data_IF_547672883606
#
_entry.id   IF_547672883606
#
_cell.length_a   1.000
_cell.length_b   1.000
_cell.length_c   1.000
_cell.angle_alpha   90.00
_cell.angle_beta   90.00
_cell.angle_gamma   90.00
#
_symmetry.space_group_name_H-M   'P 1'
#
loop_
_entity.id
_entity.type
_entity.pdbx_description
1 polymer ?
#
# COMPACT_ATOMS: atom_id res chain seq x y z
N UNK A 1 3.64 -13.79 5.32
CA UNK A 1 5.00 -14.74 4.62
C UNK A 1 4.77 -14.26 2.85
N UNK A 2 5.36 -12.87 2.21
CA UNK A 2 5.52 -13.39 0.92
C UNK A 2 6.08 -14.44 0.20
N UNK A 3 5.29 -15.19 -0.34
CA UNK A 3 6.46 -16.56 -1.01
C UNK A 3 6.75 -16.34 -2.31
N UNK A 4 8.21 -15.32 -2.44
CA UNK A 4 8.86 -15.28 -3.44
C UNK A 4 9.20 -16.50 -4.41
N UNK A 5 8.51 -17.65 -4.03
CA UNK A 5 8.45 -19.09 -4.46
C UNK A 5 7.68 -19.12 -5.66
N UNK A 6 8.26 -19.74 -6.61
CA UNK A 6 7.49 -19.34 -8.02
C UNK A 6 6.72 -21.23 -8.62
N UNK A 7 6.01 -20.61 -9.60
CA UNK A 7 5.59 -21.65 -10.63
C UNK A 7 6.46 -22.05 -11.42
N UNK A 8 6.82 -23.26 -11.93
CA UNK A 8 7.45 -24.03 -12.52
C UNK A 8 8.34 -23.99 -13.61
N UNK A 9 9.61 -24.32 -13.76
CA UNK A 9 10.95 -24.91 -14.44
C UNK A 9 11.49 -24.04 -15.51
N UNK A 10 11.11 -23.22 -16.26
CA UNK A 10 11.91 -23.21 -17.43
C UNK A 10 11.99 -21.59 -18.45
N UNK A 11 11.30 -20.54 -17.58
CA UNK A 11 11.25 -19.18 -17.67
C UNK A 11 11.63 -18.42 -16.63
N UNK A 12 12.31 -19.88 -15.50
CA UNK A 12 12.42 -19.71 -14.20
C UNK A 12 13.52 -18.59 -13.63
N UNK A 13 14.64 -18.39 -14.25
CA UNK A 13 15.86 -17.63 -13.94
C UNK A 13 15.72 -16.44 -13.74
N UNK A 14 15.23 -15.72 -14.90
CA UNK A 14 15.52 -14.27 -15.37
C UNK A 14 14.30 -13.52 -14.51
N UNK A 15 13.27 -14.19 -14.73
CA UNK A 15 11.99 -13.43 -14.19
C UNK A 15 11.78 -13.37 -12.73
N UNK A 16 12.59 -14.54 -11.91
CA UNK A 16 12.40 -14.76 -10.72
C UNK A 16 13.54 -13.74 -10.27
N UNK A 17 14.55 -13.72 -10.82
CA UNK A 17 16.00 -13.09 -10.58
C UNK A 17 15.45 -11.31 -10.70
N UNK A 18 14.86 -11.05 -11.81
CA UNK A 18 13.89 -9.93 -11.61
C UNK A 18 13.89 -9.16 -10.03
N UNK A 19 12.28 -10.61 -9.98
CA UNK A 19 11.57 -10.34 -8.77
C UNK A 19 12.23 -10.29 -7.19
N UNK A 20 13.21 -10.87 -7.24
CA UNK A 20 14.65 -11.27 -6.18
C UNK A 20 15.16 -10.00 -6.09
N UNK A 21 15.47 -9.50 -7.05
CA UNK A 21 16.19 -8.04 -7.23
C UNK A 21 15.90 -7.20 -6.93
N UNK A 22 14.44 -6.57 -7.34
CA UNK A 22 13.48 -5.86 -6.63
C UNK A 22 13.11 -6.10 -4.67
N UNK A 23 12.90 -7.27 -4.32
CA UNK A 23 12.74 -7.73 -3.34
C UNK A 23 13.73 -7.37 -2.12
N UNK A 24 15.01 -7.46 -2.77
CA UNK A 24 16.51 -7.27 -1.93
C UNK A 24 16.57 -5.86 -2.02
N UNK A 25 16.22 -5.18 -3.15
CA UNK A 25 16.46 -3.76 -2.79
C UNK A 25 17.76 -3.87 -3.71
N UNK A 26 18.44 -4.78 -4.67
CA UNK A 26 19.54 -4.59 -5.06
C UNK A 26 18.87 -3.71 -6.67
N UNK A 27 19.23 -2.14 -7.01
CA UNK A 27 19.25 -1.82 -7.54
C UNK A 27 19.55 -1.61 -9.32
N UNK A 28 21.29 -2.31 -8.98
CA UNK A 28 21.92 -2.14 -10.31
C UNK A 28 21.58 -3.87 -10.39
N UNK A 29 20.88 -4.19 -10.31
CA UNK A 29 20.90 -6.00 -10.79
C UNK A 29 19.47 -5.51 -11.62
N UNK A 30 18.38 -4.84 -10.98
CA UNK A 30 17.46 -4.81 -11.30
C UNK A 30 17.55 -3.58 -12.56
N UNK A 31 18.34 -3.09 -12.14
CA UNK A 31 18.40 -1.83 -13.84
C UNK A 31 19.00 -2.63 -15.03
N UNK A 32 19.71 -3.86 -14.46
CA UNK A 32 20.75 -4.39 -15.88
C UNK A 32 19.46 -5.18 -15.95
N UNK A 33 18.90 -5.61 -15.36
CA UNK A 33 17.72 -6.98 -15.75
C UNK A 33 16.64 -6.49 -16.72
N UNK A 34 16.00 -5.35 -16.33
CA UNK A 34 15.14 -4.31 -17.09
C UNK A 34 15.93 -3.54 -18.19
N UNK A 35 16.77 -3.46 -18.74
CA UNK A 35 17.14 -3.52 -20.01
C UNK A 35 16.64 -4.76 -21.16
N UNK A 36 16.12 -5.88 -20.72
CA UNK A 36 15.83 -7.64 -21.36
C UNK A 36 14.56 -7.83 -20.56
N UNK A 37 14.00 -6.95 -19.72
CA UNK A 37 12.62 -7.29 -19.64
C UNK A 37 11.62 -6.58 -19.02
N UNK A 38 10.48 -7.03 -18.79
CA UNK A 38 9.14 -6.04 -19.16
C UNK A 38 9.12 -5.54 -17.67
N UNK A 39 9.05 -4.05 -17.61
CA UNK A 39 8.61 -3.38 -16.37
C UNK A 39 7.57 -3.79 -15.20
N UNK A 40 6.60 -4.12 -16.17
CA UNK A 40 5.46 -4.40 -16.00
C UNK A 40 5.06 -6.00 -15.60
N UNK A 41 6.19 -7.00 -16.13
CA UNK A 41 6.32 -8.42 -15.65
C UNK A 41 5.25 -8.57 -14.74
N UNK A 42 4.66 -9.63 -14.53
CA UNK A 42 3.88 -9.94 -13.68
C UNK A 42 4.19 -11.39 -12.76
N UNK A 43 4.40 -11.58 -11.06
CA UNK A 43 4.73 -12.54 -10.92
C UNK A 43 3.58 -13.15 -10.00
N UNK A 44 3.86 -14.08 -8.98
CA UNK A 44 2.96 -15.13 -7.89
C UNK A 44 1.90 -14.45 -7.48
N UNK A 45 0.76 -14.79 -7.74
CA UNK A 45 -0.54 -13.81 -7.36
C UNK A 45 -0.75 -12.96 -8.29
N UNK A 46 -0.13 -13.03 -9.63
CA UNK A 46 -0.38 -11.72 -9.95
C UNK A 46 0.35 -10.07 -9.60
N UNK A 47 0.80 -10.41 -9.15
CA UNK A 47 2.10 -9.33 -8.27
C UNK A 47 2.84 -8.58 -9.44
N UNK A 48 3.11 -7.28 -9.45
CA UNK A 48 3.92 -6.52 -10.13
C UNK A 48 5.33 -6.52 -9.35
N UNK A 49 5.85 -5.17 -10.07
CA UNK A 49 7.07 -4.88 -9.20
C UNK A 49 7.07 -4.24 -8.49
N UNK A 50 5.74 -3.62 -8.54
CA UNK A 50 5.49 -2.47 -7.29
C UNK A 50 5.19 -3.22 -6.19
N UNK A 51 4.39 -4.12 -6.31
CA UNK A 51 3.57 -4.93 -5.09
C UNK A 51 4.81 -5.63 -4.35
N UNK A 52 5.84 -6.13 -5.09
CA UNK A 52 7.57 -6.64 -4.46
C UNK A 52 7.98 -5.50 -3.68
N UNK A 53 8.43 -4.77 -4.30
CA UNK A 53 9.14 -3.59 -3.61
C UNK A 53 8.19 -2.62 -2.56
N UNK A 54 6.87 -2.72 -2.62
CA UNK A 54 5.89 -2.01 -1.64
C UNK A 54 6.88 -2.87 -0.25
N UNK A 55 6.87 -4.19 -0.26
CA UNK A 55 6.96 -5.04 0.93
C UNK A 55 8.45 -4.57 1.75
N UNK A 56 9.26 -3.83 1.17
CA UNK A 56 10.27 -2.92 1.67
C UNK A 56 10.67 -2.07 1.56
N UNK A 57 11.12 -0.96 2.61
CA UNK A 57 11.40 0.50 2.75
C UNK A 57 12.26 1.09 1.60
N UNK A 58 12.43 0.44 0.74
CA UNK A 58 13.62 0.82 -0.21
C UNK A 58 12.72 1.72 -1.44
N UNK A 59 12.89 2.95 -0.83
CA UNK A 59 12.31 3.93 -1.52
C UNK A 59 13.56 4.17 -2.46
N UNK A 60 14.42 4.01 -2.84
CA UNK A 60 15.01 4.70 -4.41
C UNK A 60 14.45 3.43 -5.18
N UNK A 61 14.60 2.12 -4.99
CA UNK A 61 13.93 0.98 -5.89
C UNK A 61 12.37 1.30 -6.11
N UNK A 62 11.47 1.74 -5.33
CA UNK A 62 10.16 2.47 -5.71
C UNK A 62 10.06 3.06 -6.58
N UNK A 63 10.90 4.47 -6.13
CA UNK A 63 11.21 5.57 -7.16
C UNK A 63 11.58 5.13 -8.57
N UNK A 64 13.13 4.43 -8.60
CA UNK A 64 13.19 4.08 -9.67
C UNK A 64 11.69 3.19 -10.48
N UNK A 65 11.27 2.47 -9.83
CA UNK A 65 9.94 1.71 -11.23
C UNK A 65 9.32 2.46 -11.16
N UNK A 66 8.48 3.49 -10.17
CA UNK A 66 8.16 3.92 -11.25
C UNK A 66 8.06 5.16 -11.81
N UNK A 67 9.23 5.88 -11.66
CA UNK A 67 10.04 6.71 -12.74
C UNK A 67 10.19 5.82 -13.79
N UNK A 68 10.25 5.04 -14.35
CA UNK A 68 10.19 3.86 -14.95
C UNK A 68 9.28 3.28 -15.99
N UNK A 69 8.12 3.59 -15.34
CA UNK A 69 6.60 3.63 -16.29
C UNK A 69 6.23 1.94 -15.60
N UNK A 70 6.54 1.93 -14.45
CA UNK A 70 5.88 0.63 -13.70
C UNK A 70 4.51 0.78 -13.22
N UNK A 71 3.64 0.10 -13.53
CA UNK A 71 2.11 0.19 -13.62
C UNK A 71 1.78 0.03 -12.27
N UNK A 72 1.57 1.72 -11.40
CA UNK A 72 0.51 1.68 -10.21
C UNK A 72 -0.69 1.27 -9.81
N UNK A 73 -0.81 0.66 -10.97
CA UNK A 73 -2.49 1.05 -10.98
C UNK A 73 -3.53 -0.41 -11.10
N UNK A 74 -2.47 -1.54 -11.77
CA UNK A 74 -2.45 -3.03 -11.33
C UNK A 74 -2.56 -3.42 -10.51
N UNK A 75 -3.65 -4.12 -10.29
CA UNK A 75 -4.30 -5.28 -9.13
C UNK A 75 -3.96 -6.47 -8.61
N UNK A 76 -3.19 -7.03 -7.78
CA UNK A 76 -2.62 -8.79 -7.85
C UNK A 76 -3.84 -9.56 -7.55
N UNK A 77 -4.08 -10.56 -7.58
CA UNK A 77 -5.13 -11.54 -7.33
C UNK A 77 -5.87 -11.31 -5.86
N UNK A 78 -5.56 -10.49 -5.19
CA UNK A 78 -6.30 -10.49 -3.99
C UNK A 78 -7.04 -9.49 -4.07
N UNK A 79 -6.91 -8.80 -5.73
CA UNK A 79 -7.41 -7.06 -5.55
C UNK A 79 -6.44 -5.96 -5.03
N UNK A 80 -5.14 -6.59 -4.22
CA UNK A 80 -4.74 -5.22 -3.89
C UNK A 80 -3.94 -4.95 -4.74
N UNK A 81 -3.73 -3.27 -4.80
CA UNK A 81 -2.62 -2.29 -5.18
C UNK A 81 -1.71 -2.08 -4.76
N UNK A 82 -0.96 -1.48 -5.27
CA UNK A 82 0.81 -1.28 -4.64
C UNK A 82 0.36 -0.58 -3.12
N UNK A 83 -1.10 0.11 -2.82
CA UNK A 83 -0.77 1.22 -2.16
C UNK A 83 -1.72 0.33 -1.00
N UNK A 84 -2.40 -0.82 -1.19
CA UNK A 84 -2.71 -1.64 -0.35
C UNK A 84 -1.26 -2.70 0.51
N UNK A 85 -0.34 -2.80 -0.32
CA UNK A 85 0.53 -3.41 0.39
C UNK A 85 1.35 -2.13 0.96
N UNK A 86 1.53 -1.06 0.28
CA UNK A 86 2.45 -0.08 1.32
C UNK A 86 1.56 0.31 2.86
N UNK A 87 0.20 0.34 2.52
CA UNK A 87 -0.40 0.59 3.76
C UNK A 87 -0.42 -0.90 4.87
N UNK A 88 -0.50 -1.72 4.31
CA UNK A 88 -0.25 -3.06 5.34
C UNK A 88 1.42 -2.93 6.22
N UNK A 89 2.41 -2.38 5.77
CA UNK A 89 3.69 -2.38 5.88
C UNK A 89 3.94 -1.34 6.79
N UNK A 90 3.27 -0.25 6.67
CA UNK A 90 2.83 1.27 7.38
C UNK A 90 4.56 1.90 6.14
N UNK A 91 4.70 2.13 5.46
CA UNK A 91 5.76 2.78 4.57
C UNK A 91 5.31 3.66 3.91
N UNK A 92 5.75 4.78 5.22
CA UNK A 92 5.05 5.98 4.54
C UNK A 92 5.25 6.51 3.76
N UNK A 93 7.08 6.50 3.74
CA UNK A 93 7.91 7.03 2.90
C UNK A 93 7.66 6.90 1.28
N UNK A 94 7.20 5.13 0.67
CA UNK A 94 6.63 4.71 -0.38
C UNK A 94 5.28 5.53 -0.96
N UNK A 95 4.45 5.79 0.01
CA UNK A 95 3.15 6.67 0.07
C UNK A 95 3.52 7.78 -0.10
N UNK A 96 4.44 9.07 -0.04
CA UNK A 96 4.67 9.76 -0.36
C UNK A 96 5.46 10.23 -1.78
N UNK A 97 6.19 9.02 -2.05
CA UNK A 97 6.64 8.81 -3.47
C UNK A 97 5.52 8.76 -4.70
N UNK A 98 4.58 7.56 -4.26
CA UNK A 98 3.15 7.56 -4.89
C UNK A 98 2.85 8.58 -4.87
N UNK A 99 2.48 9.26 -4.01
CA UNK A 99 1.10 10.32 -3.66
C UNK A 99 1.93 11.63 -4.81
N UNK A 100 2.98 11.79 -4.54
CA UNK A 100 3.73 12.75 -5.65
C UNK A 100 3.25 12.40 -7.25
N UNK A 101 2.75 11.38 -7.58
CA UNK A 101 2.59 10.73 -8.98
C UNK A 101 1.15 10.63 -9.20
N UNK A 102 -0.01 11.51 -8.15
CA UNK A 102 -1.47 11.36 -8.57
C UNK A 102 -1.86 10.09 -8.25
N UNK A 103 -1.81 9.67 -6.91
CA UNK A 103 -2.63 8.49 -6.60
C UNK A 103 -3.97 8.11 -6.58
N UNK A 104 -4.72 9.28 -7.17
CA UNK A 104 -6.26 9.16 -7.31
C UNK A 104 -7.14 8.22 -7.97
N UNK A 105 -6.54 7.56 -8.75
CA UNK A 105 -6.96 6.26 -9.65
C UNK A 105 -6.97 4.84 -8.53
N UNK A 106 -5.90 4.82 -7.56
CA UNK A 106 -6.04 4.15 -6.62
C UNK A 106 -6.05 4.01 -5.34
N UNK A 107 -6.50 5.68 -4.70
CA UNK A 107 -6.76 5.75 -3.23
C UNK A 107 -7.88 5.03 -2.42
N UNK A 108 -8.87 4.86 -3.25
CA UNK A 108 -10.55 4.80 -3.32
C UNK A 108 -10.89 3.28 -3.97
N UNK A 109 -9.17 2.56 -4.01
CA UNK A 109 -9.87 1.55 -4.71
C UNK A 109 -9.55 0.16 -3.40
N UNK A 110 -11.20 -0.92 -3.36
CA UNK A 110 -11.20 -1.59 -2.89
C UNK A 110 -10.55 -3.56 -2.87
N UNK A 111 -9.71 -3.73 -1.84
CA UNK A 111 -9.23 -5.35 -2.02
C UNK A 111 -10.77 -5.78 -1.92
N UNK A 112 -10.20 -7.13 -2.34
CA UNK A 112 -11.01 -8.50 -2.25
C UNK A 112 -11.55 -8.64 -0.73
N UNK A 113 -11.05 -7.97 -0.03
CA UNK A 113 -11.39 -8.30 1.47
C UNK A 113 -12.26 -6.93 2.07
N UNK A 114 -12.37 -6.26 1.30
CA UNK A 114 -13.83 -4.55 1.04
C UNK A 114 -12.96 -3.72 1.43
N UNK A 115 -11.52 -3.96 1.73
CA UNK A 115 -10.60 -2.98 2.38
C UNK A 115 -9.78 -1.93 1.54
N UNK A 116 -10.21 -0.41 1.38
CA UNK A 116 -9.30 0.36 0.77
C UNK A 116 -8.35 0.55 1.48
N UNK A 117 -6.65 1.25 1.48
CA UNK A 117 -5.59 1.72 2.18
C UNK A 117 -6.05 2.59 3.34
N UNK A 118 -7.10 3.42 3.58
CA UNK A 118 -7.53 4.08 4.49
C UNK A 118 -7.45 3.15 5.55
N UNK A 119 -8.61 2.03 5.14
CA UNK A 119 -9.64 0.80 6.44
C UNK A 119 -8.06 0.58 6.84
N UNK A 120 -7.33 -0.10 6.27
CA UNK A 120 -5.88 -1.08 6.72
C UNK A 120 -5.30 -0.03 7.19
N UNK A 121 -4.73 1.16 7.23
CA UNK A 121 -4.05 2.02 8.11
C UNK A 121 -4.99 2.07 9.71
N UNK A 122 -6.31 2.57 9.69
CA UNK A 122 -7.36 2.19 10.52
C UNK A 122 -7.18 1.06 11.46
N UNK A 123 -7.48 0.18 11.06
CA UNK A 123 -7.50 -1.36 11.28
C UNK A 123 -6.04 -1.42 12.06
N UNK A 124 -4.89 -1.64 11.75
CA UNK A 124 -3.21 -1.36 12.49
C UNK A 124 -3.06 -0.36 13.16
N UNK A 125 -4.10 0.94 12.85
CA UNK A 125 -3.23 2.18 14.10
C UNK A 125 -2.05 2.54 13.87
N UNK A 126 -2.22 3.52 12.08
CA UNK A 126 -1.31 3.97 11.88
C UNK A 126 -1.84 5.43 11.22
N UNK A 127 -1.68 6.34 12.66
CA UNK A 127 -2.05 7.75 12.34
C UNK A 127 -1.04 8.80 11.55
N UNK A 128 0.51 8.29 11.23
CA UNK A 128 0.80 8.98 9.87
C UNK A 128 0.46 8.72 8.92
N UNK A 129 0.86 7.42 8.86
CA UNK A 129 -0.27 7.46 6.78
C UNK A 129 -1.38 7.35 6.59
N UNK A 130 -2.65 7.23 7.44
CA UNK A 130 -4.11 7.49 7.87
C UNK A 130 -3.91 9.22 7.53
N UNK A 131 -3.19 9.75 8.01
CA UNK A 131 -3.09 11.52 7.92
C UNK A 131 -2.43 11.72 6.45
N UNK A 132 -1.79 11.33 5.92
CA UNK A 132 -1.14 11.55 4.39
C UNK A 132 -2.04 10.58 3.53
N UNK A 133 -2.67 9.79 3.41
CA UNK A 133 -3.90 9.23 3.33
C UNK A 133 -5.22 10.68 2.75
N UNK A 134 -5.48 11.02 3.55
CA UNK A 134 -6.67 11.70 4.08
C UNK A 134 -5.97 13.53 3.46
N UNK A 135 -5.08 13.75 3.63
CA UNK A 135 -4.75 14.74 2.89
C UNK A 135 -4.03 15.20 1.23
N UNK A 136 -4.23 13.74 0.98
CA UNK A 136 -3.98 13.40 -0.57
C UNK A 136 -5.27 12.80 -1.09
N UNK A 137 -6.51 13.14 -0.07
CA UNK A 137 -8.11 13.33 -1.08
C UNK A 137 -8.55 11.51 -0.64
N UNK A 138 -8.18 10.83 0.19
CA UNK A 138 -8.89 9.43 0.52
C UNK A 138 -9.98 9.74 1.01
N UNK A 139 -11.36 9.08 0.37
CA UNK A 139 -12.77 9.50 0.80
C UNK A 139 -12.79 8.42 1.86
N UNK A 140 -13.12 8.84 3.05
CA UNK A 140 -13.62 8.68 4.33
C UNK A 140 -14.78 7.92 4.65
N UNK A 141 -15.84 8.07 3.56
CA UNK A 141 -17.19 7.61 3.68
C UNK A 141 -17.05 6.22 2.97
N UNK A 142 -16.34 5.47 1.97
CA UNK A 142 -15.80 4.62 1.58
C UNK A 142 -16.11 3.42 2.57
N UNK A 143 -17.13 2.30 2.27
CA UNK A 143 -17.33 1.33 3.17
C UNK A 143 -16.48 0.23 2.80
N UNK A 144 -16.15 -0.45 4.07
CA UNK A 144 -15.74 -1.95 4.06
C UNK A 144 -16.93 -3.04 3.97
N UNK A 145 -16.58 -4.07 3.59
CA UNK A 145 -17.33 -5.08 3.67
C UNK A 145 -18.14 -5.59 4.51
N UNK A 146 -17.75 -5.13 5.64
CA UNK A 146 -18.72 -4.99 7.09
C UNK A 146 -19.33 -3.69 6.91
N UNK A 147 -19.85 -2.77 6.16
CA UNK A 147 -20.70 -1.68 5.91
C UNK A 147 -20.28 -0.53 6.83
N UNK A 148 -18.67 -0.58 7.17
CA UNK A 148 -18.36 0.37 8.19
C UNK A 148 -17.19 0.96 7.37
N UNK A 149 -17.87 2.63 7.48
CA UNK A 149 -16.77 3.78 7.02
C UNK A 149 -15.31 4.37 7.95
N UNK A 150 -14.90 4.93 7.40
CA UNK A 150 -13.45 5.24 8.12
C UNK A 150 -13.82 6.27 9.48
N UNK A 151 -15.18 7.02 9.88
CA UNK A 151 -15.47 7.37 10.82
C UNK A 151 -15.85 6.18 11.80
N UNK A 152 -16.64 5.39 11.40
CA UNK A 152 -17.21 4.06 12.17
C UNK A 152 -16.40 3.39 12.52
N UNK A 153 -15.12 3.03 12.16
CA UNK A 153 -14.41 1.83 12.46
C UNK A 153 -13.34 2.50 13.31
N UNK A 154 -13.03 3.89 13.70
CA UNK A 154 -12.37 4.94 13.92
C UNK A 154 -12.77 5.19 15.45
N UNK A 155 -14.50 5.11 15.42
CA UNK A 155 -15.23 4.78 16.80
C UNK A 155 -15.28 3.95 17.61
N UNK A 156 -15.24 2.89 17.04
CA UNK A 156 -14.75 1.34 17.12
C UNK A 156 -13.68 1.10 18.27
N UNK A 157 -12.84 1.45 17.01
CA UNK A 157 -11.38 1.27 17.70
C UNK A 157 -11.04 2.30 18.65
N UNK A 158 -11.47 3.46 18.49
CA UNK A 158 -11.09 4.32 19.82
C UNK A 158 -11.77 3.67 20.96
N UNK A 159 -12.81 2.94 20.83
CA UNK A 159 -13.81 2.22 21.98
C UNK A 159 -12.70 1.25 23.12
N UNK A 160 -12.24 0.37 21.81
CA UNK A 160 -11.51 -0.57 22.55
C UNK A 160 -10.37 -0.06 22.51
N UNK A 161 -9.19 0.77 22.46
CA UNK A 161 -8.29 1.51 22.65
C UNK A 161 -8.33 1.78 24.01
N UNK A 162 -8.99 2.93 24.66
CA UNK A 162 -9.70 2.93 26.12
C UNK A 162 -10.04 1.66 27.09
N UNK A 163 -10.20 0.71 26.58
CA UNK A 163 -10.20 -0.74 27.51
C UNK A 163 -9.05 -1.46 27.54
N UNK A 164 -7.74 -1.29 26.49
CA UNK A 164 -6.93 -1.61 26.80
C UNK A 164 -5.22 -0.53 27.08
N UNK A 165 -5.67 0.77 26.46
CA UNK A 165 -4.87 1.56 26.94
C UNK A 165 -5.43 2.69 27.72
N UNK A 166 -5.71 3.40 28.72
CA UNK A 166 -6.33 4.11 28.71
C UNK A 166 -5.76 5.73 28.37
N UNK A 167 -4.49 5.64 28.38
CA UNK A 167 -3.67 6.79 27.86
C UNK A 167 -3.35 7.10 26.27
N UNK A 168 -3.53 5.73 25.48
CA UNK A 168 -3.43 5.63 24.24
C UNK A 168 -4.43 7.32 24.01
N UNK A 169 -4.32 7.55 22.77
CA UNK A 169 -4.67 9.04 22.21
C UNK A 169 -4.77 8.56 20.73
N UNK A 170 -4.49 7.46 19.95
CA UNK A 170 -3.73 7.38 18.54
C UNK A 170 -5.13 7.58 17.94
N UNK A 171 -6.18 6.64 18.22
CA UNK A 171 -7.45 6.95 17.64
C UNK A 171 -8.51 8.41 17.41
N UNK A 172 -8.32 8.77 18.55
CA UNK A 172 -8.76 9.96 19.04
C UNK A 172 -8.18 10.85 18.26
N UNK A 173 -6.86 10.65 18.08
CA UNK A 173 -5.83 11.62 17.24
C UNK A 173 -6.33 11.91 15.69
N UNK A 174 -7.13 10.74 14.99
CA UNK A 174 -6.93 10.37 13.58
C UNK A 174 -8.56 10.54 13.91
N UNK A 175 -9.54 10.56 14.56
CA UNK A 175 -10.35 11.08 14.42
C UNK A 175 -11.23 12.39 14.26
N UNK A 176 -10.14 13.17 15.28
CA UNK A 176 -10.05 14.52 15.18
C UNK A 176 -9.47 15.10 14.49
N UNK A 177 -8.41 14.62 14.13
CA UNK A 177 -8.08 15.14 12.66
C UNK A 177 -8.60 14.70 11.54
N UNK A 178 -9.48 13.84 11.07
CA UNK A 178 -10.61 14.02 10.13
C UNK A 178 -12.10 14.81 9.96
N UNK A 179 -12.48 14.87 11.34
CA UNK A 179 -13.25 15.98 11.72
C UNK A 179 -12.98 17.55 10.97
N UNK A 180 -11.64 17.74 11.69
CA UNK A 180 -11.14 19.00 11.14
C UNK A 180 -10.97 19.00 9.73
N UNK A 181 -10.52 18.25 9.17
CA UNK A 181 -10.61 18.30 7.60
C UNK A 181 -11.77 18.21 7.29
N UNK A 182 -12.75 18.31 7.34
CA UNK A 182 -14.02 17.92 6.63
C UNK A 182 -14.63 19.62 6.91
N UNK A 183 -14.03 20.41 7.62
CA UNK A 183 -14.78 21.40 8.11
C UNK A 183 -13.62 22.38 7.16
N UNK A 184 -12.54 22.25 6.55
CA UNK A 184 -12.23 23.45 5.78
C UNK A 184 -12.41 23.23 3.68
N UNK A 185 -12.87 21.94 4.07
CA UNK A 185 -14.00 21.61 2.28
C UNK A 185 -15.03 22.85 2.33
#
# INVERSE_FOLDING_TARGET
>A
MISVTLTNDSVRDKLSDLGLSVFIGNLKRAKKLLKNNDINSKFLNNNSLLHICAHNEDTNMFYFLLSNGCDYKHVNENGDSCLHIIALNNNVYCLDILCRNSIKEIIDLKNKEGDTALHIAIKNGFPEFFTLLIKYGANASIKDDFDMDAYELLDLYRKKEKFYDCNSSTYTNMFNFLITTRKEC
#
